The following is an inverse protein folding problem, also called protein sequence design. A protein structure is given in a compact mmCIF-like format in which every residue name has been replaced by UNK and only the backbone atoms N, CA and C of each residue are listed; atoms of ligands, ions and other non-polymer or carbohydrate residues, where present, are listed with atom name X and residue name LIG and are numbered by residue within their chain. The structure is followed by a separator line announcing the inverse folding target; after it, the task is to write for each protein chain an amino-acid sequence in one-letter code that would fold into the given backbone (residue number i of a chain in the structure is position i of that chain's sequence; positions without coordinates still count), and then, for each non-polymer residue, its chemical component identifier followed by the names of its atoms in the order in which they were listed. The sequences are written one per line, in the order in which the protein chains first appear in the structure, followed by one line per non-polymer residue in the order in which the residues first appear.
data_IF_144192835589
#
_entry.id   IF_144192835589
#
_cell.length_a   1.000
_cell.length_b   1.000
_cell.length_c   1.000
_cell.angle_alpha   90.00
_cell.angle_beta   90.00
_cell.angle_gamma   90.00
#
_symmetry.space_group_name_H-M   'P 1'
#
loop_
_entity.id
_entity.type
_entity.pdbx_description
1 polymer ?
#
# COMPACT_ATOMS: atom_id res chain seq x y z
N UNK A 1 -3.62 11.25 -14.72
CA UNK A 1 -4.65 10.55 -13.86
C UNK A 1 -4.95 10.94 -12.91
N UNK A 2 -4.56 11.75 -11.99
CA UNK A 2 -4.70 12.47 -10.90
C UNK A 2 -6.44 12.32 -9.89
N UNK A 3 -7.37 11.92 -11.05
CA UNK A 3 -8.87 12.62 -10.73
C UNK A 3 -9.50 10.96 -10.15
N UNK A 4 -8.33 10.03 -9.99
CA UNK A 4 -8.87 8.69 -9.64
C UNK A 4 -8.39 7.87 -8.63
N UNK A 5 -7.62 8.24 -7.86
CA UNK A 5 -6.94 8.22 -6.30
C UNK A 5 -7.46 9.04 -5.38
N UNK A 6 -7.54 7.71 -4.05
CA UNK A 6 -7.48 9.09 -3.07
C UNK A 6 -6.28 8.32 -1.98
N UNK A 7 -6.20 9.59 -1.00
CA UNK A 7 -4.64 9.37 0.00
C UNK A 7 -5.67 8.74 1.22
N UNK A 8 -5.46 7.86 1.48
CA UNK A 8 -5.34 7.37 3.32
C UNK A 8 -6.52 6.96 3.78
N UNK A 9 -7.70 7.20 2.88
CA UNK A 9 -9.22 6.20 4.21
C UNK A 9 -10.42 6.20 2.67
N UNK A 10 -10.69 5.07 3.55
CA UNK A 10 -12.20 4.70 3.05
C UNK A 10 -13.55 5.92 3.14
N UNK A 11 -14.03 5.85 2.62
CA UNK A 11 -15.60 7.03 2.90
C UNK A 11 -16.65 6.56 1.53
N UNK A 12 -18.04 6.63 2.60
CA UNK A 12 -19.55 6.39 1.95
C UNK A 12 -19.86 7.47 1.38
N UNK A 13 -19.23 8.95 1.70
CA UNK A 13 -19.38 9.97 0.83
C UNK A 13 -18.41 10.60 -0.31
N UNK A 14 -17.95 9.92 -0.95
CA UNK A 14 -17.31 9.79 -1.94
C UNK A 14 -17.77 9.97 -3.22
N UNK A 15 -17.59 10.89 -3.73
CA UNK A 15 -18.38 10.60 -5.67
C UNK A 15 -17.83 9.41 -6.42
N UNK A 16 -18.32 8.41 -7.01
CA UNK A 16 -17.26 7.46 -7.59
C UNK A 16 -16.81 7.78 -8.72
N UNK A 17 -15.80 7.08 -9.04
CA UNK A 17 -15.20 7.33 -10.51
C UNK A 17 -15.36 6.99 -11.34
N UNK A 18 -16.02 5.93 -11.20
CA UNK A 18 -16.58 4.78 -12.06
C UNK A 18 -17.80 4.10 -12.09
N UNK A 19 -18.77 3.62 -12.43
CA UNK A 19 -20.53 3.56 -12.49
C UNK A 19 -20.05 2.18 -13.21
N UNK A 20 -20.34 0.86 -13.12
CA UNK A 20 -20.59 -0.50 -13.24
C UNK A 20 -21.82 -1.10 -13.09
N UNK A 21 -22.29 -1.97 -13.97
CA UNK A 21 -22.80 -3.17 -13.75
C UNK A 21 -22.72 -4.63 -13.00
N UNK A 22 -23.20 -5.54 -12.87
CA UNK A 22 -22.34 -6.39 -12.66
C UNK A 22 -22.23 -7.55 -13.60
N UNK A 23 -21.38 -7.86 -13.38
CA UNK A 23 -20.85 -8.68 -14.56
C UNK A 23 -19.32 -7.96 -15.73
N UNK A 24 -19.45 -6.55 -15.14
CA UNK A 24 -18.04 -5.89 -15.79
C UNK A 24 -16.91 -5.82 -15.20
N UNK A 25 -15.90 -6.32 -15.74
CA UNK A 25 -14.41 -6.02 -16.14
C UNK A 25 -14.01 -4.44 -15.70
N UNK A 26 -13.34 -4.39 -14.79
CA UNK A 26 -12.39 -3.32 -14.61
C UNK A 26 -11.40 -3.48 -14.35
N UNK A 27 -10.66 -2.64 -15.04
CA UNK A 27 -8.70 -2.97 -14.58
C UNK A 27 -8.36 -1.80 -13.91
N UNK A 28 -8.12 -1.48 -12.68
CA UNK A 28 -7.92 -0.35 -11.90
C UNK A 28 -6.05 -0.47 -11.83
N UNK A 29 -6.00 0.71 -12.14
CA UNK A 29 -4.53 0.66 -11.99
C UNK A 29 -3.95 1.56 -10.24
N UNK A 30 -3.12 0.89 -9.91
CA UNK A 30 -2.88 0.90 -8.09
C UNK A 30 -1.39 1.50 -8.01
N UNK A 31 -0.87 2.34 -7.14
CA UNK A 31 0.31 2.85 -6.37
C UNK A 31 0.41 2.51 -5.34
N UNK A 32 2.08 1.87 -4.87
CA UNK A 32 2.08 1.70 -3.43
C UNK A 32 2.14 3.29 -3.04
N UNK A 33 2.00 3.58 -1.72
CA UNK A 33 1.99 4.44 -1.07
C UNK A 33 3.83 5.03 -0.60
N UNK A 34 4.36 3.64 -0.83
CA UNK A 34 5.96 4.06 -1.06
C UNK A 34 6.96 4.45 -1.78
N UNK A 35 6.10 4.61 -2.56
CA UNK A 35 6.60 4.86 -4.39
C UNK A 35 7.56 6.13 -4.01
N UNK A 36 7.70 6.96 -2.86
CA UNK A 36 7.79 8.12 -2.56
C UNK A 36 9.41 7.56 -1.61
N UNK A 37 9.87 6.28 -1.38
CA UNK A 37 11.04 5.70 -1.24
C UNK A 37 12.07 6.23 -1.76
N UNK A 38 11.61 6.30 -2.92
CA UNK A 38 12.70 5.74 -4.41
C UNK A 38 12.14 6.71 -5.42
N UNK A 39 12.04 8.03 -5.73
CA UNK A 39 11.32 8.47 -6.51
C UNK A 39 11.92 8.11 -8.07
N UNK A 40 13.29 8.13 -8.27
CA UNK A 40 14.09 8.10 -9.06
C UNK A 40 13.18 6.54 -9.89
N UNK A 41 13.51 5.39 -9.17
CA UNK A 41 12.80 4.12 -9.68
C UNK A 41 10.93 3.70 -9.79
N UNK A 42 10.38 4.46 -8.68
CA UNK A 42 9.09 4.30 -8.73
C UNK A 42 8.09 5.39 -9.03
N UNK A 43 8.76 6.63 -9.25
CA UNK A 43 8.31 7.75 -9.97
C UNK A 43 8.70 8.46 -11.12
N UNK A 44 9.75 8.23 -11.34
CA UNK A 44 10.02 9.55 -12.35
C UNK A 44 9.51 9.03 -13.73
N UNK A 45 9.18 9.63 -14.23
CA UNK A 45 8.73 9.43 -15.77
C UNK A 45 7.15 8.54 -15.82
N UNK A 46 6.75 8.49 -14.99
CA UNK A 46 5.31 7.91 -14.62
C UNK A 46 4.67 9.05 -14.66
N UNK A 47 3.89 9.77 -15.62
CA UNK A 47 2.83 10.59 -15.13
C UNK A 47 1.89 10.46 -13.93
N UNK A 48 1.17 8.82 -13.87
CA UNK A 48 0.47 8.60 -12.89
C UNK A 48 1.01 8.60 -11.67
N UNK A 49 2.32 7.97 -11.30
CA UNK A 49 2.59 8.05 -10.21
C UNK A 49 3.28 9.64 -10.08
N UNK A 50 3.80 10.23 -10.94
CA UNK A 50 4.23 11.56 -10.46
C UNK A 50 2.71 12.76 -10.05
N UNK A 51 1.23 12.17 -10.35
CA UNK A 51 0.31 13.07 -10.67
C UNK A 51 -0.39 12.74 -8.75
N UNK A 52 0.10 11.65 -8.41
CA UNK A 52 -0.17 11.35 -6.75
C UNK A 52 0.72 11.73 -6.10
N UNK A 53 2.14 11.64 -6.23
CA UNK A 53 3.58 11.82 -5.71
C UNK A 53 4.37 13.14 -5.35
N UNK A 54 3.57 14.23 -6.57
CA UNK A 54 3.89 15.32 -6.80
C UNK A 54 3.91 16.06 -5.14
N UNK A 55 4.83 16.41 -5.17
CA UNK A 55 4.97 17.06 -3.53
C UNK A 55 5.82 18.43 -3.64
N UNK A 56 5.74 19.41 -3.69
CA UNK A 56 6.33 20.96 -4.06
C UNK A 56 5.72 22.01 -2.82
N UNK A 57 6.75 22.94 -2.80
CA UNK A 57 7.04 23.93 -1.59
C UNK A 57 5.27 24.67 -1.88
N UNK A 58 4.76 24.58 -2.78
CA UNK A 58 3.87 25.10 -3.50
C UNK A 58 2.31 24.96 -3.38
N UNK A 59 2.27 22.80 -3.77
CA UNK A 59 1.33 22.02 -3.79
C UNK A 59 1.84 20.88 -3.70
N UNK A 60 0.49 19.74 -3.43
CA UNK A 60 1.10 18.85 -3.18
C UNK A 60 -0.63 17.72 -4.42
N UNK A 61 0.25 16.87 -5.01
CA UNK A 61 -1.08 16.39 -5.84
C UNK A 61 -2.20 15.46 -5.21
N UNK A 62 -2.06 15.14 -4.16
CA UNK A 62 -3.04 14.48 -3.51
C UNK A 62 -2.88 14.86 -1.97
N UNK A 63 -3.17 16.44 -1.58
CA UNK A 63 -3.41 16.57 -0.37
C UNK A 63 -3.06 16.12 1.17
N UNK A 64 -4.95 15.43 0.91
CA UNK A 64 -5.04 14.48 2.32
C UNK A 64 -4.64 13.49 2.05
N UNK A 65 -3.63 12.41 3.66
CA UNK A 65 -3.43 11.36 3.42
C UNK A 65 -3.76 10.97 5.07
N UNK A 66 -4.77 10.82 5.18
CA UNK A 66 -5.54 9.52 6.31
C UNK A 66 -6.80 10.81 6.53
N UNK A 67 -7.37 9.67 6.99
CA UNK A 67 -8.98 9.92 7.92
C UNK A 67 -8.94 10.71 9.19
N UNK A 68 -7.90 11.33 9.25
CA UNK A 68 -7.64 12.73 10.36
C UNK A 68 -8.18 14.29 9.77
N UNK A 69 -8.08 15.19 10.58
CA UNK A 69 -7.97 16.41 10.68
C UNK A 69 -7.89 16.76 9.04
N UNK A 70 -7.86 17.68 8.68
CA UNK A 70 -7.50 18.66 7.51
C UNK A 70 -7.25 20.09 7.92
N UNK A 71 -7.48 20.35 8.56
CA UNK A 71 -7.54 21.28 9.15
C UNK A 71 -5.85 21.98 9.95
N UNK A 72 -5.19 22.99 8.89
CA UNK A 72 -3.88 23.18 9.33
C UNK A 72 -3.39 23.69 10.88
N UNK A 73 -4.75 23.97 11.03
CA UNK A 73 -4.12 24.05 13.12
C UNK A 73 -4.50 23.25 13.96
N UNK A 74 -4.90 22.31 13.39
CA UNK A 74 -5.15 20.85 13.95
C UNK A 74 -4.13 19.62 13.78
N UNK A 75 -3.81 19.80 12.36
CA UNK A 75 -3.04 18.06 12.19
C UNK A 75 -1.34 18.36 12.49
N UNK A 76 -0.77 17.92 12.62
CA UNK A 76 0.61 17.80 12.73
C UNK A 76 1.70 17.71 12.10
N UNK A 77 1.42 16.37 11.25
CA UNK A 77 2.42 16.02 9.98
C UNK A 77 1.66 16.08 8.87
N UNK A 78 0.66 16.88 8.30
CA UNK A 78 0.07 17.33 7.43
C UNK A 78 -1.38 16.92 6.98
N UNK A 79 -2.47 17.15 6.17
CA UNK A 79 -3.58 16.90 5.82
C UNK A 79 -3.94 15.38 5.98
N UNK A 80 -4.75 14.52 6.94
CA UNK A 80 -4.78 13.31 6.75
C UNK A 80 -4.06 13.24 8.46
N UNK A 81 -3.36 13.39 8.84
CA UNK A 81 -2.37 13.45 9.73
C UNK A 81 -1.85 11.66 9.63
N UNK A 82 -1.65 11.16 8.73
CA UNK A 82 -1.05 10.01 8.41
C UNK A 82 -1.99 8.91 9.17
N UNK A 83 -3.19 9.04 9.68
CA UNK A 83 -3.91 8.30 9.96
C UNK A 83 -4.58 7.31 9.15
N UNK A 84 -3.97 7.13 8.32
CA UNK A 84 -3.88 6.26 7.27
C UNK A 84 -3.55 6.30 5.80
N UNK A 85 -2.65 5.43 5.47
CA UNK A 85 -1.17 5.53 4.68
C UNK A 85 -1.76 4.85 3.21
N UNK A 86 -2.44 4.12 3.23
CA UNK A 86 -2.66 3.48 1.95
C UNK A 86 -3.54 4.28 0.68
N UNK A 87 -2.52 4.02 -0.95
CA UNK A 87 -3.23 4.63 -1.93
C UNK A 87 -4.49 4.01 -2.30
N UNK A 88 -5.78 4.43 -2.62
CA UNK A 88 -6.78 4.02 -2.96
C UNK A 88 -7.62 4.54 -3.92
N UNK A 89 -7.55 2.99 -5.18
CA UNK A 89 -8.07 4.00 -6.44
C UNK A 89 -9.57 3.00 -6.44
N UNK A 90 -10.12 4.15 -6.70
CA UNK A 90 -12.07 4.28 -6.56
C UNK A 90 -12.38 5.66 -5.55
N UNK A 91 -13.83 5.67 -5.37
CA UNK A 91 -15.02 4.66 -4.92
C UNK A 91 -15.10 3.89 -6.80
N UNK A 92 -15.64 2.72 -6.53
CA UNK A 92 -16.14 2.02 -7.80
C UNK A 92 -17.54 2.22 -7.46
N UNK A 93 -19.03 2.38 -8.43
CA UNK A 93 -20.06 1.83 -7.74
C UNK A 93 -20.45 0.97 -8.76
N UNK A 94 -21.32 0.20 -7.91
CA UNK A 94 -21.98 -1.10 -8.40
C UNK A 94 -23.62 -1.16 -8.96
N UNK A 95 -24.23 -0.46 -10.01
CA UNK A 95 -25.58 -0.20 -10.16
C UNK A 95 -26.45 -1.61 -9.44
N UNK A 96 -27.15 -0.86 -8.59
CA UNK A 96 -28.21 -2.11 -7.91
C UNK A 96 -27.77 -2.91 -6.26
N UNK A 97 -26.05 -2.47 -6.33
CA UNK A 97 -25.75 -3.15 -5.03
C UNK A 97 -26.40 -2.02 -3.83
N UNK A 98 -27.52 -2.94 -3.18
CA UNK A 98 -27.87 -2.59 -1.81
C UNK A 98 -27.39 -3.01 -0.39
N UNK A 99 -27.47 -2.34 0.33
CA UNK A 99 -26.97 -2.85 1.95
C UNK A 99 -27.86 -4.32 1.97
N UNK A 100 -27.14 -5.49 2.39
CA UNK A 100 -27.61 -6.75 2.73
C UNK A 100 -27.33 -7.64 1.92
N UNK A 101 -26.75 -7.10 0.92
CA UNK A 101 -26.56 -7.84 -0.36
C UNK A 101 -24.95 -8.53 0.03
N UNK A 102 -24.26 -8.95 -1.46
CA UNK A 102 -22.49 -9.60 -1.22
C UNK A 102 -22.31 -9.69 -2.30
N UNK A 103 -21.27 -8.47 -2.42
CA UNK A 103 -20.64 -8.39 -3.57
C UNK A 103 -19.59 -8.87 -4.07
N UNK A 104 -19.36 -9.97 -5.07
CA UNK A 104 -18.62 -11.06 -5.85
C UNK A 104 -17.17 -10.05 -6.32
N UNK A 105 -15.96 -10.03 -5.91
CA UNK A 105 -14.89 -9.56 -6.87
C UNK A 105 -13.85 -10.58 -7.41
N UNK A 106 -13.98 -11.16 -8.41
CA UNK A 106 -12.77 -11.98 -9.00
C UNK A 106 -11.77 -10.70 -9.39
N UNK A 107 -10.73 -11.77 -9.11
CA UNK A 107 -8.88 -11.10 -9.52
C UNK A 107 -8.67 -11.60 -10.68
N UNK A 108 -9.16 -11.71 -11.98
CA UNK A 108 -8.48 -12.16 -13.05
C UNK A 108 -6.78 -12.01 -13.23
N UNK A 109 -6.31 -11.21 -13.00
CA UNK A 109 -5.15 -10.65 -13.37
C UNK A 109 -4.36 -9.74 -12.64
N UNK A 110 -3.09 -9.83 -12.13
CA UNK A 110 -2.59 -9.02 -10.97
C UNK A 110 -1.23 -8.71 -11.84
N UNK A 111 -0.63 -7.59 -12.00
CA UNK A 111 1.02 -7.49 -13.22
C UNK A 111 1.76 -6.17 -12.32
N UNK A 112 2.89 -6.45 -11.89
CA UNK A 112 3.67 -5.63 -11.00
C UNK A 112 3.48 -4.09 -12.34
N UNK A 113 3.52 -2.78 -12.00
CA UNK A 113 3.72 -1.47 -12.59
C UNK A 113 5.17 -1.35 -13.13
N UNK A 114 5.56 -1.33 -14.40
CA UNK A 114 6.91 -1.04 -14.74
C UNK A 114 7.08 0.21 -14.30
N UNK A 115 8.88 0.00 -14.17
CA UNK A 115 9.18 1.68 -14.02
C UNK A 115 9.27 2.43 -15.28
N UNK A 116 8.61 3.65 -14.98
CA UNK A 116 8.76 4.30 -16.63
C UNK A 116 10.20 4.71 -16.31
N UNK A 117 11.28 4.99 -15.80
CA UNK A 117 12.91 5.00 -15.84
C UNK A 117 13.71 4.72 -16.94
N UNK A 118 14.05 5.13 -18.33
CA UNK A 118 14.66 4.40 -19.01
C UNK A 118 15.82 3.49 -19.13
N UNK A 119 16.51 3.81 -17.82
CA UNK A 119 17.54 3.33 -17.47
C UNK A 119 17.24 1.31 -16.46
N UNK A 120 16.30 1.67 -16.08
CA UNK A 120 15.32 0.58 -15.34
C UNK A 120 14.58 -0.19 -16.40
N UNK A 121 14.67 -0.19 -17.58
CA UNK A 121 13.81 -0.76 -18.56
C UNK A 121 13.23 -2.18 -18.34
N UNK A 122 12.25 -2.66 -18.27
CA UNK A 122 11.97 -4.07 -17.71
C UNK A 122 11.64 -4.01 -16.32
N UNK A 123 12.36 -3.49 -15.79
CA UNK A 123 12.05 -3.68 -14.21
C UNK A 123 10.77 -3.50 -13.21
N UNK A 124 10.44 -3.29 -12.69
CA UNK A 124 9.41 -3.19 -11.11
C UNK A 124 10.42 -2.83 -9.89
N UNK A 125 9.91 -2.33 -8.89
CA UNK A 125 10.59 -1.71 -7.58
C UNK A 125 9.69 -1.75 -6.99
N UNK A 126 9.89 -1.68 -5.55
CA UNK A 126 9.32 -2.56 -4.67
C UNK A 126 9.76 -1.73 -3.61
N UNK A 127 9.41 -1.46 -2.38
CA UNK A 127 9.67 -0.72 -0.61
C UNK A 127 9.16 -2.08 0.08
N UNK A 128 10.52 -1.77 1.22
CA UNK A 128 9.72 -3.20 2.73
C UNK A 128 10.62 -1.98 3.04
N UNK A 129 9.19 -1.44 4.29
CA UNK A 129 9.52 -1.17 5.35
C UNK A 129 9.64 -1.74 7.18
N UNK A 130 11.05 -1.80 7.31
CA UNK A 130 10.69 -2.20 9.02
C UNK A 130 10.75 -0.60 9.89
N UNK A 131 9.50 -0.69 9.37
CA UNK A 131 8.86 0.61 10.27
C UNK A 131 8.45 0.33 12.07
N UNK A 132 8.18 1.73 12.39
CA UNK A 132 7.69 1.82 13.65
C UNK A 132 6.97 1.50 14.13
N UNK A 133 6.03 1.20 13.40
CA UNK A 133 4.46 0.19 13.71
C UNK A 133 4.69 -1.22 13.85
N UNK A 134 6.08 -2.08 13.04
CA UNK A 134 6.25 -3.43 13.06
C UNK A 134 6.51 -4.14 14.28
N UNK A 135 5.85 -4.85 14.09
CA UNK A 135 6.01 -5.83 15.69
C UNK A 135 7.28 -6.10 16.01
N UNK A 136 8.16 -6.49 15.42
CA UNK A 136 9.53 -6.38 15.73
C UNK A 136 10.50 -5.00 16.17
N UNK A 137 9.86 -3.83 15.96
CA UNK A 137 10.28 -2.67 16.45
C UNK A 137 11.10 -2.48 17.89
N UNK A 138 9.80 -2.84 18.69
CA UNK A 138 10.53 -3.30 20.59
C UNK A 138 10.95 -4.10 20.52
N UNK A 139 11.84 -5.25 19.62
CA UNK A 139 12.39 -6.46 20.00
C UNK A 139 14.05 -6.47 19.23
N UNK A 140 14.25 -5.23 18.81
CA UNK A 140 15.66 -5.06 17.95
C UNK A 140 16.70 -5.20 19.10
N UNK A 141 17.73 -6.13 18.47
CA UNK A 141 18.57 -6.55 19.69
C UNK A 141 19.64 -5.06 19.80
N UNK A 142 19.99 -5.03 20.97
CA UNK A 142 20.47 -4.10 21.48
C UNK A 142 19.62 -2.36 21.44
N UNK A 143 18.73 -2.69 21.77
CA UNK A 143 17.67 -1.98 22.24
C UNK A 143 18.23 -0.52 21.43
N UNK A 144 18.88 -0.81 20.55
CA UNK A 144 18.24 0.40 19.26
C UNK A 144 17.09 0.35 18.78
N UNK A 145 16.71 1.36 18.36
CA UNK A 145 15.01 1.48 17.95
C UNK A 145 15.69 1.97 16.36
N UNK A 146 15.11 1.93 15.51
CA UNK A 146 15.38 1.87 13.60
C UNK A 146 14.75 2.02 12.84
N UNK A 147 14.65 2.72 12.08
CA UNK A 147 13.60 2.38 10.78
C UNK A 147 14.41 2.05 9.78
N UNK A 148 14.26 0.66 8.68
CA UNK A 148 14.85 0.46 7.84
C UNK A 148 14.16 0.30 6.29
N UNK A 149 14.36 1.07 5.42
CA UNK A 149 13.92 0.79 3.97
C UNK A 149 14.68 -0.31 3.48
N UNK A 150 14.04 -1.29 2.59
CA UNK A 150 14.85 -1.98 1.61
C UNK A 150 14.25 -2.29 0.59
N UNK A 151 15.03 -1.52 -0.32
CA UNK A 151 14.30 -1.67 -2.21
C UNK A 151 14.88 -2.89 -3.19
N UNK A 152 13.70 -3.41 -3.09
CA UNK A 152 13.55 -4.50 -3.88
C UNK A 152 13.55 -4.25 -5.50
N UNK A 153 14.38 -5.02 -6.51
CA UNK A 153 13.40 -4.95 -8.05
C UNK A 153 12.51 -6.80 -8.23
N UNK A 154 11.89 -6.47 -8.97
CA UNK A 154 11.16 -7.07 -9.44
C UNK A 154 11.20 -7.26 -11.43
N UNK A 155 11.29 -8.74 -12.10
CA UNK A 155 11.29 -8.71 -13.22
C UNK A 155 9.57 -8.09 -14.12
N UNK A 156 9.57 -7.04 -14.77
CA UNK A 156 8.46 -6.54 -14.76
C UNK A 156 7.98 -7.21 -16.48
N UNK A 157 8.45 -8.08 -17.22
CA UNK A 157 8.27 -8.68 -17.84
C UNK A 157 7.58 -10.32 -17.70
N UNK A 158 7.81 -10.95 -16.47
CA UNK A 158 6.90 -12.16 -15.87
C UNK A 158 8.15 -13.09 -16.28
N UNK A 159 9.28 -12.78 -17.05
CA UNK A 159 10.13 -13.91 -17.00
C UNK A 159 10.69 -14.38 -15.63
N UNK A 160 11.32 -13.81 -14.80
CA UNK A 160 11.35 -14.00 -13.45
C UNK A 160 9.89 -14.02 -12.31
N UNK A 161 10.01 -14.87 -11.87
CA UNK A 161 8.95 -15.12 -10.72
C UNK A 161 9.59 -15.19 -9.16
N UNK A 162 10.85 -14.13 -9.14
CA UNK A 162 11.58 -13.87 -7.47
C UNK A 162 11.83 -12.46 -7.90
N UNK A 163 11.47 -11.87 -6.34
CA UNK A 163 12.26 -10.42 -6.21
C UNK A 163 13.81 -10.74 -6.10
N UNK A 164 14.49 -9.68 -5.80
CA UNK A 164 16.05 -9.17 -5.04
C UNK A 164 16.59 -8.14 -4.36
N UNK A 165 17.10 -7.76 -3.34
CA UNK A 165 17.63 -6.85 -2.65
C UNK A 165 18.01 -5.78 -3.94
N UNK A 166 17.91 -4.48 -3.75
CA UNK A 166 18.82 -3.61 -4.83
C UNK A 166 20.10 -3.19 -3.63
N UNK A 167 19.07 -2.41 -2.58
CA UNK A 167 19.98 -1.49 -1.60
C UNK A 167 18.94 -1.44 -0.36
N UNK A 168 19.71 -1.26 0.78
CA UNK A 168 18.68 -0.83 1.92
C UNK A 168 19.09 0.77 2.78
N UNK A 169 17.98 1.47 3.57
CA UNK A 169 19.03 2.64 4.27
C UNK A 169 17.94 2.32 5.15
N UNK A 170 19.00 3.44 6.10
CA UNK A 170 18.56 3.42 7.80
C UNK A 170 17.62 4.71 7.33
N UNK A 171 15.98 4.69 7.91
CA UNK A 171 15.63 6.04 7.61
C UNK A 171 16.52 7.08 8.46
N UNK A 172 16.32 8.31 8.28
CA UNK A 172 17.20 9.72 9.10
C UNK A 172 15.96 10.46 8.79
N UNK A 173 15.52 11.63 9.61
CA UNK A 173 14.71 12.69 9.43
C UNK A 173 14.62 13.70 7.83
N UNK A 174 13.99 13.43 7.70
CA UNK A 174 13.29 14.01 6.74
C UNK A 174 12.69 15.24 6.39
N UNK A 175 12.54 16.00 5.82
CA UNK A 175 12.13 17.71 6.19
C UNK A 175 10.92 17.57 4.46
N UNK A 176 9.56 17.68 4.44
CA UNK A 176 8.70 17.55 3.48
C UNK A 176 8.99 18.76 2.73
N UNK A 177 8.22 18.70 1.62
CA UNK A 177 8.42 20.39 0.89
C UNK A 177 8.06 21.76 1.43
N UNK A 178 7.04 21.34 2.53
CA UNK A 178 6.04 22.64 3.55
C UNK A 178 7.13 22.69 4.59
N UNK A 179 8.33 21.96 4.85
CA UNK A 179 9.26 22.20 5.82
C UNK A 179 8.62 21.32 7.39
N UNK A 180 7.65 20.48 7.23
CA UNK A 180 7.61 19.90 8.17
C UNK A 180 8.57 18.30 8.49
N UNK A 181 9.20 18.38 9.84
CA UNK A 181 10.38 17.03 10.04
C UNK A 181 9.73 15.96 10.08
N UNK A 182 9.87 14.88 9.39
CA UNK A 182 9.61 13.57 9.84
C UNK A 182 10.61 12.54 10.54
N UNK A 183 10.88 12.58 11.71
CA UNK A 183 12.30 11.98 12.65
C UNK A 183 12.00 10.56 12.08
N UNK A 184 10.37 9.91 12.08
CA UNK A 184 10.11 8.44 11.70
C UNK A 184 9.10 8.51 10.18
N UNK A 185 8.73 7.17 10.26
CA UNK A 185 8.02 7.64 8.72
C UNK A 185 6.97 7.80 9.44
N UNK A 186 5.81 8.90 9.72
CA UNK A 186 4.78 8.75 10.38
C UNK A 186 4.03 9.75 9.43
N UNK A 187 4.35 10.53 8.23
CA UNK A 187 3.39 10.56 6.81
C UNK A 187 3.65 9.83 5.64
N UNK A 188 2.63 9.74 5.19
CA UNK A 188 3.10 8.62 3.91
C UNK A 188 3.15 9.19 2.60
N UNK A 189 4.16 9.00 1.96
CA UNK A 189 4.81 9.50 0.74
C UNK A 189 5.90 10.84 0.96
N UNK A 190 6.00 10.87 2.24
CA UNK A 190 7.33 11.93 2.22
C UNK A 190 8.60 11.60 1.21
N UNK A 191 8.83 12.17 0.35
CA UNK A 191 9.92 12.05 -0.68
C UNK A 191 11.27 12.03 0.65
N UNK A 192 11.67 10.77 0.08
CA UNK A 192 13.13 10.86 0.84
C UNK A 192 13.97 11.74 0.04
N UNK A 193 14.96 12.63 1.09
CA UNK A 193 16.07 13.13 0.65
C UNK A 193 17.61 11.89 0.13
N UNK A 194 17.74 11.32 -0.69
CA UNK A 194 18.90 9.97 -0.95
C UNK A 194 20.36 10.80 -0.16
N UNK A 195 20.27 12.16 -0.38
CA UNK A 195 22.02 12.72 -0.22
C UNK A 195 21.82 12.54 1.40
N UNK A 196 21.32 12.42 2.32
CA UNK A 196 20.75 12.00 3.86
C UNK A 196 20.86 10.66 4.10
N UNK A 197 20.96 10.09 3.03
CA UNK A 197 20.46 8.67 3.43
C UNK A 197 22.23 8.01 3.14
N UNK A 198 22.50 6.47 3.84
CA UNK A 198 23.92 5.74 3.22
C UNK A 198 23.48 4.88 3.13
N UNK A 199 23.34 4.25 1.79
CA UNK A 199 22.68 2.94 0.87
C UNK A 199 23.56 2.17 0.63
N UNK A 200 23.24 1.23 1.55
CA UNK A 200 23.90 -0.50 1.24
C UNK A 200 23.65 -1.16 0.54
N UNK A 201 24.35 -1.18 -0.77
CA UNK A 201 24.17 -2.21 -1.86
C UNK A 201 24.52 -3.98 -1.63
N UNK A 202 25.24 -4.49 -0.48
CA UNK A 202 25.27 -5.25 -0.03
C UNK A 202 24.77 -6.06 0.64
N UNK A 203 23.13 -6.23 0.05
CA UNK A 203 22.48 -6.59 0.79
C UNK A 203 21.54 -8.38 0.18
N UNK A 204 21.24 -9.14 1.32
CA UNK A 204 20.47 -10.09 1.04
C UNK A 204 21.34 -10.56 -0.85
N UNK A 205 22.50 -10.64 -0.90
CA UNK A 205 23.15 -11.19 -1.85
C UNK A 205 22.95 -12.78 -2.34
N UNK A 206 22.03 -12.64 -3.73
CA UNK A 206 21.92 -14.17 -3.62
C UNK A 206 20.78 -14.89 -3.35
N UNK A 207 20.17 -14.07 -2.27
CA UNK A 207 19.01 -14.43 -2.20
C UNK A 207 17.24 -14.43 -3.17
N UNK A 208 16.38 -15.44 -3.66
CA UNK A 208 15.42 -14.96 -4.44
C UNK A 208 14.43 -15.02 -3.66
N UNK A 209 13.57 -13.93 -3.46
CA UNK A 209 12.21 -13.98 -2.51
C UNK A 209 11.15 -14.28 -3.49
N UNK A 210 10.79 -15.56 -3.54
CA UNK A 210 9.57 -15.65 -4.39
C UNK A 210 8.48 -14.75 -4.41
N UNK A 211 7.68 -13.91 -6.00
CA UNK A 211 6.90 -13.31 -5.79
C UNK A 211 5.77 -13.74 -5.27
N UNK A 212 4.89 -12.81 -4.90
CA UNK A 212 3.13 -13.56 -4.47
C UNK A 212 2.30 -11.95 -4.44
N UNK A 213 2.14 -11.58 -6.39
CA UNK A 213 1.39 -10.21 -6.21
C UNK A 213 -0.24 -10.45 -5.71
N UNK A 214 -0.74 -9.81 -4.78
CA UNK A 214 -2.18 -9.59 -4.25
C UNK A 214 -1.52 -7.58 -3.35
N UNK A 215 -3.40 -7.78 -3.70
CA UNK A 215 -4.16 -6.46 -3.03
C UNK A 215 -3.98 -6.44 -1.41
N UNK A 216 -3.12 -6.06 -0.75
CA UNK A 216 -3.28 -5.62 0.76
C UNK A 216 -4.55 -5.20 1.05
N UNK A 217 -4.78 -4.44 0.49
CA UNK A 217 -6.54 -3.15 0.81
C UNK A 217 -6.97 -3.52 -0.36
N UNK A 218 -8.11 -4.30 -0.06
CA UNK A 218 -9.67 -4.52 -1.08
C UNK A 218 -10.86 -4.84 -0.01
N UNK A 219 -11.65 -3.64 -0.55
CA UNK A 219 -13.14 -3.98 0.33
C UNK A 219 -13.83 -2.86 -0.34
N UNK A 220 -15.39 -2.84 0.31
CA UNK A 220 -16.11 -1.66 0.10
C UNK A 220 -16.51 -0.70 1.21
N UNK A 221 -17.14 0.52 0.97
CA UNK A 221 -17.38 1.39 1.85
C UNK A 221 -18.00 0.92 2.92
N UNK A 222 -17.63 1.08 4.63
CA UNK A 222 -18.47 1.09 5.65
C UNK A 222 -19.76 2.03 5.69
N UNK A 223 -20.89 1.45 6.44
CA UNK A 223 -21.84 2.00 6.98
C UNK A 223 -21.65 3.42 8.45
N UNK A 224 -20.98 2.72 8.97
CA UNK A 224 -20.86 3.43 10.23
C UNK A 224 -19.92 4.96 10.77
N UNK A 225 -19.22 5.09 9.39
CA UNK A 225 -18.50 6.59 9.63
C UNK A 225 -17.78 6.82 7.86
N UNK A 226 -18.20 8.23 8.01
CA UNK A 226 -17.88 9.04 6.75
C UNK A 226 -16.83 9.15 6.49
N UNK A 227 -15.42 9.01 7.20
CA UNK A 227 -14.13 8.71 7.22
C UNK A 227 -13.31 7.88 7.97
N UNK A 228 -13.00 6.25 7.20
CA UNK A 228 -12.46 5.27 7.57
C UNK A 228 -10.69 5.21 7.46
N UNK A 229 -10.27 5.20 8.59
CA UNK A 229 -8.91 4.88 8.28
C UNK A 229 -8.61 3.67 7.36
N UNK A 230 -7.88 3.18 6.79
CA UNK A 230 -7.62 2.25 5.66
C UNK A 230 -6.77 0.88 6.16
N UNK A 231 -6.11 1.24 7.50
CA UNK A 231 -5.49 0.39 8.27
C UNK A 231 -5.40 -1.04 8.86
N UNK A 232 -6.86 -0.62 9.51
CA UNK A 232 -7.11 -1.76 10.05
C UNK A 232 -8.52 -2.30 9.21
N UNK A 233 -7.98 -3.97 8.86
CA UNK A 233 -9.44 -4.46 8.23
C UNK A 233 -10.35 -4.73 8.93
N UNK A 234 -11.57 -4.94 8.19
CA UNK A 234 -12.99 -5.01 8.89
C UNK A 234 -13.73 -5.50 8.32
N UNK A 235 -14.77 -6.13 8.87
CA UNK A 235 -16.23 -6.78 8.08
C UNK A 235 -16.16 -7.09 6.15
N UNK A 236 -15.97 -5.52 6.30
CA UNK A 236 -16.19 -4.86 4.72
C UNK A 236 -14.68 -5.30 3.89
N UNK A 237 -13.98 -5.81 4.31
CA UNK A 237 -12.32 -6.09 3.68
C UNK A 237 -11.64 -4.94 4.17
N UNK A 238 -11.14 -3.99 3.06
CA UNK A 238 -9.73 -2.91 4.00
C UNK A 238 -8.62 -4.23 3.89
N UNK A 239 -7.43 -3.33 4.77
CA UNK A 239 -6.90 -4.10 4.40
C UNK A 239 -6.12 -5.55 5.01
N UNK A 240 -6.41 -6.34 4.78
CA UNK A 240 -6.44 -7.71 5.04
C UNK A 240 -4.81 -8.50 5.11
N UNK A 241 -4.26 -7.65 4.24
CA UNK A 241 -2.93 -8.52 4.09
C UNK A 241 -2.54 -9.58 3.92
N UNK A 242 -3.42 -10.27 3.25
CA UNK A 242 -3.89 -11.54 2.63
C UNK A 242 -3.12 -12.29 1.71
N UNK A 243 -1.30 -12.56 1.38
CA UNK A 243 -1.11 -12.85 0.60
C UNK A 243 -1.68 -13.66 -1.17
N UNK A 244 -2.94 -13.98 -0.29
CA UNK A 244 -3.40 -14.89 -1.49
C UNK A 244 -4.62 -14.22 -2.38
N UNK A 245 -4.46 -13.14 -1.61
CA UNK A 245 -5.78 -11.95 -2.37
C UNK A 245 -5.09 -11.64 -3.59
N UNK A 246 -5.01 -12.58 -5.04
CA UNK A 246 -4.43 -12.01 -6.00
C UNK A 246 -4.40 -12.82 -7.10
N UNK A 247 -3.96 -12.95 -8.11
CA UNK A 247 -4.29 -13.17 -9.80
C UNK A 247 -5.17 -14.89 -8.94
N UNK A 248 -6.74 -15.12 -9.56
CA UNK A 248 -7.76 -16.49 -9.34
C UNK A 248 -8.00 -16.18 -8.53
N UNK A 249 -8.06 -15.61 -7.30
CA UNK A 249 -9.09 -15.36 -6.17
C UNK A 249 -10.02 -14.80 -6.46
N UNK A 250 -11.09 -15.14 -5.77
CA UNK A 250 -12.63 -14.72 -5.06
C UNK A 250 -12.64 -14.02 -4.39
N UNK A 251 -13.27 -12.78 -3.99
CA UNK A 251 -13.55 -12.43 -2.64
C UNK A 251 -14.93 -11.91 -2.74
N UNK A 252 -15.66 -12.11 -1.41
CA UNK A 252 -16.77 -11.73 -1.47
C UNK A 252 -17.18 -10.91 0.02
N UNK A 253 -17.71 -9.85 -0.10
CA UNK A 253 -17.64 -8.72 0.50
C UNK A 253 -19.26 -8.06 0.98
N UNK A 254 -19.81 -7.83 2.26
CA UNK A 254 -21.00 -7.48 2.64
C UNK A 254 -21.29 -6.19 2.21
N UNK A 255 -21.93 -6.00 1.68
CA UNK A 255 -22.19 -4.35 1.27
C UNK A 255 -23.64 -3.71 1.97
N UNK A 256 -22.57 -2.77 2.56
CA UNK A 256 -23.05 -1.67 4.22
C UNK A 256 -23.24 -0.89 3.47
N UNK A 257 -23.70 0.05 2.14
CA UNK A 257 -23.88 1.08 1.63
C UNK A 257 -24.62 1.11 0.21
N UNK A 258 -25.22 1.59 -0.10
CA UNK A 258 -26.05 1.65 -1.68
C UNK A 258 -24.27 1.89 -2.28
N UNK A 259 -24.40 1.24 -3.36
CA UNK A 259 -23.25 0.94 -4.46
C UNK A 259 -22.59 0.17 -4.15
N UNK A 260 -22.30 0.32 -3.09
CA UNK A 260 -20.97 -0.41 -2.20
C UNK A 260 -20.01 0.02 -2.18
N UNK A 261 -19.73 1.24 -3.28
CA UNK A 261 -18.46 2.19 -3.15
C UNK A 261 -17.06 1.56 -2.76
N UNK A 262 -16.61 0.77 -3.95
CA UNK A 262 -15.54 -0.33 -3.57
C UNK A 262 -14.41 0.66 -3.84
N UNK A 263 -13.63 0.35 -3.29
CA UNK A 263 -12.06 0.73 -3.41
C UNK A 263 -11.19 -0.52 -3.67
N UNK A 264 -10.13 -0.11 -4.09
CA UNK A 264 -8.72 -1.07 -4.23
C UNK A 264 -7.05 -0.34 -4.30
N UNK A 265 -6.56 -0.23 -2.48
CA UNK A 265 -5.43 0.02 -2.86
C UNK A 265 -4.74 -1.00 -3.00
N UNK A 266 -3.25 -0.85 -3.30
CA UNK A 266 -2.85 -1.75 -2.96
C UNK A 266 -1.86 -1.92 -2.44
N UNK A 267 -1.08 -2.92 -1.35
CA UNK A 267 0.07 -3.68 -1.10
C UNK A 267 0.99 -4.27 -1.43
N UNK A 268 1.87 -3.84 -2.51
CA UNK A 268 2.50 -5.47 -2.64
C UNK A 268 4.07 -4.96 -2.01
N UNK A 269 3.74 -5.33 -1.03
CA UNK A 269 4.78 -5.71 0.39
C UNK A 269 5.16 -6.89 -0.02
N UNK A 270 6.59 -7.43 -0.50
CA UNK A 270 7.38 -8.74 0.15
C UNK A 270 7.03 -8.58 1.26
N UNK A 271 5.96 -8.94 1.30
CA UNK A 271 5.90 -9.52 2.55
C UNK A 271 6.07 -11.23 3.02
N UNK A 272 7.11 -11.08 3.66
CA UNK A 272 7.68 -11.95 4.30
C UNK A 272 9.10 -12.88 3.60
N UNK A 273 10.37 -12.20 3.91
CA UNK A 273 11.40 -13.43 3.63
C UNK A 273 11.04 -14.00 4.96
N UNK A 274 10.26 -15.86 4.63
CA UNK A 274 10.27 -16.43 5.42
C UNK A 274 11.49 -17.49 5.00
N UNK A 275 12.34 -17.66 5.62
CA UNK A 275 13.27 -18.22 5.60
C UNK A 275 13.88 -17.79 7.20
N UNK A 276 13.05 -18.31 8.41
CA UNK A 276 14.00 -18.29 9.60
C UNK A 276 13.19 -18.06 10.58
N UNK A 277 12.94 -16.98 10.91
CA UNK A 277 12.15 -16.38 11.88
C UNK A 277 11.69 -15.02 12.15
N UNK A 278 10.44 -15.33 11.61
CA UNK A 278 9.00 -14.14 12.63
C UNK A 278 8.44 -12.84 11.88
N UNK A 279 7.27 -12.83 11.61
CA UNK A 279 6.27 -11.63 11.80
C UNK A 279 5.09 -12.34 11.94
N UNK A 280 4.43 -11.70 12.51
CA UNK A 280 2.67 -12.24 12.88
C UNK A 280 1.71 -11.92 12.36
N UNK A 281 0.51 -11.93 11.94
CA UNK A 281 -0.58 -12.84 12.05
C UNK A 281 -1.52 -13.53 11.07
N UNK A 282 -1.26 -15.11 11.70
CA UNK A 282 -2.10 -15.79 12.83
C UNK A 282 -0.53 -17.04 12.86
N UNK A 283 -0.60 -17.73 13.96
CA UNK A 283 -0.37 -18.77 14.01
C UNK A 283 -1.52 -19.85 14.35
N UNK A 284 -1.50 -20.89 13.30
CA UNK A 284 -2.65 -21.71 13.45
C UNK A 284 -1.71 -23.28 14.92
N UNK A 285 -2.33 -23.82 15.51
CA UNK A 285 -1.84 -24.55 16.48
C UNK A 285 -1.68 -25.83 15.15
N UNK A 286 -0.61 -26.71 15.60
CA UNK A 286 -0.63 -27.78 14.80
C UNK A 286 -1.76 -28.61 15.46
N UNK A 287 -2.23 -28.69 16.55
CA UNK A 287 -2.96 -29.64 17.32
C UNK A 287 -4.44 -29.09 16.77
N UNK A 288 -4.56 -28.31 15.97
CA UNK A 288 -5.86 -28.75 15.24
C UNK A 288 -6.11 -29.63 14.36
N UNK A 289 -5.10 -30.31 13.88
CA UNK A 289 -5.07 -30.91 13.24
C UNK A 289 -4.86 -32.92 13.33
N UNK A 290 -3.83 -32.78 14.58
CA UNK A 290 -4.03 -33.78 15.13
C UNK A 290 -5.41 -34.41 16.56
N UNK A 291 -5.80 -35.00 15.62
CA UNK A 291 -6.69 -36.07 16.12
C UNK A 291 -8.06 -36.13 17.11
N UNK A 292 -9.20 -36.58 16.70
CA UNK A 292 -9.52 -37.30 17.40
C UNK A 292 -10.05 -38.74 15.94
N UNK A 293 -9.62 -40.02 16.72
CA UNK A 293 -9.61 -41.52 16.00
C UNK A 293 -11.13 -41.64 14.92
#
# INVERSE_FOLDING_TARGET
MPRRSIGGYSSKTLAPRIETDSGDIVPPETLSHHADDDLERMVHGDEGAESVCLWTKDRKGVDRRGAGSTDPAVYRVGSGDGQGVHILTGPVHVRGAEPGDVLEMRILDCVPRPSANPDFAGKSFRSNAAAWWGYHYNDMLGGAKREVITIYQVDATGDKSWAEAVYHFKWVPQTDPFGVTHPTIDHPGVPVDHALTDRNYDVQKGIRIPIRPHFGTLGVATAEADFVEPVPPSYTGGNVDNRRIGKGAIMYYPVSVEGALRSVGVDFGITQVVDGNWGVHAIVKKDIFSGRA
#
